data_IF_480734402739
#
_entry.id   IF_480734402739
#
_cell.length_a   1.000
_cell.length_b   1.000
_cell.length_c   1.000
_cell.angle_alpha   90.00
_cell.angle_beta   90.00
_cell.angle_gamma   90.00
#
_symmetry.space_group_name_H-M   'P 1'
#
loop_
_entity.id
_entity.type
_entity.pdbx_description
1 polymer ?
#
# COMPACT_ATOMS: atom_id res chain seq x y z
N UNK A 1 -4.22 -30.97 11.22
CA UNK A 1 -4.70 -29.76 10.09
C UNK A 1 -4.31 -28.14 10.89
N UNK A 2 -3.20 -27.75 10.57
CA UNK A 2 -2.70 -26.54 10.99
C UNK A 2 -3.46 -25.21 10.64
N UNK A 3 -4.44 -24.66 11.10
CA UNK A 3 -5.12 -23.42 11.32
C UNK A 3 -3.99 -22.25 11.20
N UNK A 4 -3.23 -21.72 9.67
CA UNK A 4 -2.36 -20.91 10.23
C UNK A 4 -3.57 -19.83 9.46
N UNK A 5 -4.33 -19.01 10.81
CA UNK A 5 -4.46 -17.27 11.01
C UNK A 5 -3.46 -16.68 10.44
N UNK A 6 -3.86 -16.20 9.25
CA UNK A 6 -2.66 -15.33 8.64
C UNK A 6 -3.42 -14.19 9.32
N UNK A 7 -2.45 -13.16 10.10
CA UNK A 7 -3.22 -12.12 10.64
C UNK A 7 -4.24 -10.70 10.05
N UNK A 8 -5.16 -10.50 10.71
CA UNK A 8 -6.46 -9.55 9.74
C UNK A 8 -4.86 -8.46 9.81
N UNK A 9 -4.80 -8.15 8.14
CA UNK A 9 -4.20 -6.71 7.82
C UNK A 9 -5.23 -5.74 8.38
N UNK A 10 -4.64 -5.03 8.96
CA UNK A 10 -5.23 -3.72 9.26
C UNK A 10 -4.90 -2.56 8.25
N UNK A 11 -5.61 -2.10 7.43
CA UNK A 11 -5.43 -1.12 6.59
C UNK A 11 -6.37 0.41 7.56
N UNK A 12 -5.18 1.05 7.35
CA UNK A 12 -5.79 2.80 8.03
C UNK A 12 -6.62 3.31 6.69
N UNK A 13 -7.19 3.99 6.72
CA UNK A 13 -8.08 4.89 5.38
C UNK A 13 -7.80 6.39 6.17
N UNK A 14 -7.52 7.42 5.64
CA UNK A 14 -7.46 8.61 6.07
C UNK A 14 -6.32 9.07 7.00
N UNK A 15 -5.36 8.20 7.31
CA UNK A 15 -4.18 8.79 7.63
C UNK A 15 -2.78 8.53 6.85
N UNK A 16 -2.03 9.82 7.43
CA UNK A 16 -0.92 9.97 6.70
C UNK A 16 0.23 8.57 7.00
N UNK A 17 0.34 7.56 6.43
CA UNK A 17 1.33 6.31 6.20
C UNK A 17 2.74 6.96 6.22
N UNK A 18 3.75 6.33 6.41
CA UNK A 18 5.31 6.43 6.49
C UNK A 18 5.30 5.96 5.37
N UNK A 19 6.84 6.41 4.17
CA UNK A 19 7.46 6.11 3.12
C UNK A 19 7.72 4.70 2.99
N UNK A 20 7.82 3.92 4.25
CA UNK A 20 8.37 2.71 4.32
C UNK A 20 6.77 1.63 4.23
N UNK A 21 5.76 2.13 4.63
CA UNK A 21 4.62 1.29 4.45
C UNK A 21 3.97 1.10 3.78
N UNK A 22 3.52 -0.14 3.31
CA UNK A 22 2.72 -0.25 2.23
C UNK A 22 1.57 0.50 2.11
N UNK A 23 1.63 1.19 1.17
CA UNK A 23 0.46 1.61 0.76
C UNK A 23 -0.62 0.86 -0.68
N UNK A 24 -1.46 1.69 -0.49
CA UNK A 24 -2.95 0.91 -1.40
C UNK A 24 -3.24 2.30 -2.31
N UNK A 25 -2.82 1.95 -3.97
CA UNK A 25 -3.33 2.45 -4.31
C UNK A 25 -3.77 2.06 -5.45
N UNK A 26 -4.59 3.42 -5.90
CA UNK A 26 -5.79 4.17 -7.06
C UNK A 26 -4.83 4.48 -8.14
N UNK A 27 -4.91 3.55 -9.32
CA UNK A 27 -4.25 4.22 -10.70
C UNK A 27 -5.62 5.05 -11.39
N UNK A 28 -5.07 6.56 -11.41
CA UNK A 28 -6.20 7.04 -11.87
C UNK A 28 -6.15 6.96 -13.48
N UNK A 29 -5.64 6.38 -13.90
CA UNK A 29 -5.90 5.77 -15.74
C UNK A 29 -6.66 4.53 -15.58
N UNK A 30 -6.65 3.47 -15.02
CA UNK A 30 -7.42 2.62 -14.93
C UNK A 30 -8.21 1.97 -14.10
N UNK A 31 -8.55 2.57 -13.21
CA UNK A 31 -9.24 2.60 -11.58
C UNK A 31 -9.03 1.43 -10.93
N UNK A 32 -7.27 0.72 -11.34
CA UNK A 32 -7.13 -0.52 -10.28
C UNK A 32 -6.55 0.13 -9.36
N UNK A 33 -6.84 -0.46 -7.79
CA UNK A 33 -5.96 -0.52 -6.87
C UNK A 33 -4.50 -1.53 -7.12
N UNK A 34 -3.85 -1.08 -6.27
CA UNK A 34 -2.46 -2.16 -6.09
C UNK A 34 -1.84 -1.82 -5.09
N UNK A 35 -0.80 -2.50 -4.21
CA UNK A 35 -0.19 -2.42 -3.25
C UNK A 35 1.13 -2.19 -3.28
N UNK A 36 2.07 -0.54 -2.79
CA UNK A 36 3.17 -0.46 -3.70
C UNK A 36 3.82 0.42 -1.84
N UNK A 37 4.98 0.37 -1.74
CA UNK A 37 5.61 1.36 -0.85
C UNK A 37 6.01 2.84 -1.63
N UNK A 38 5.80 3.56 -0.79
CA UNK A 38 6.40 4.61 -1.13
C UNK A 38 7.69 5.31 -1.43
N UNK A 39 8.48 3.81 -1.07
CA UNK A 39 10.29 4.00 -1.08
C UNK A 39 10.62 3.81 -2.07
N UNK A 40 9.98 3.79 -3.35
CA UNK A 40 10.51 3.44 -4.90
C UNK A 40 11.06 5.04 -5.42
N UNK A 41 11.89 4.37 -6.38
CA UNK A 41 11.87 5.90 -7.45
C UNK A 41 11.09 5.56 -8.18
N UNK A 42 10.15 4.52 -8.96
CA UNK A 42 9.52 5.26 -9.91
C UNK A 42 8.43 3.62 -9.41
N UNK A 43 7.24 3.72 -9.50
CA UNK A 43 5.97 2.91 -9.01
C UNK A 43 5.04 3.06 -10.03
N UNK A 44 5.02 1.62 -10.72
CA UNK A 44 4.38 0.85 -11.53
C UNK A 44 2.84 0.28 -11.65
N UNK A 45 1.93 0.70 -12.18
CA UNK A 45 0.19 -0.14 -12.24
C UNK A 45 0.24 -1.37 -12.84
N UNK A 46 0.56 -2.65 -12.11
CA UNK A 46 0.39 -3.75 -12.86
C UNK A 46 -0.72 -3.69 -13.63
N UNK A 47 -1.55 -3.52 -13.98
CA UNK A 47 -2.45 -3.61 -14.77
C UNK A 47 -2.56 -3.01 -16.21
N UNK A 48 -2.24 -1.54 -16.00
CA UNK A 48 -2.08 -0.62 -17.66
C UNK A 48 -0.43 -0.43 -17.80
N UNK A 49 0.57 -0.55 -16.66
CA UNK A 49 2.44 -0.09 -16.79
C UNK A 49 2.50 1.22 -16.34
N UNK A 50 1.23 1.85 -16.02
CA UNK A 50 1.42 3.05 -15.93
C UNK A 50 2.48 3.33 -14.59
N UNK A 51 3.04 4.58 -15.40
CA UNK A 51 4.36 4.65 -14.18
C UNK A 51 4.60 6.11 -13.41
N UNK A 52 5.00 6.77 -12.26
CA UNK A 52 5.45 7.39 -12.18
C UNK A 52 6.37 7.67 -10.99
N UNK A 53 7.03 8.39 -11.06
CA UNK A 53 8.40 8.85 -10.20
C UNK A 53 7.44 9.93 -8.90
N UNK A 54 7.05 8.91 -7.67
CA UNK A 54 6.53 9.38 -6.55
C UNK A 54 6.91 10.86 -6.48
N UNK A 55 8.30 11.14 -6.55
CA UNK A 55 9.20 12.70 -5.85
C UNK A 55 8.53 13.65 -6.68
N UNK A 56 8.10 13.51 -8.28
CA UNK A 56 7.82 14.06 -9.06
C UNK A 56 6.65 14.47 -9.54
N UNK A 57 5.84 13.54 -9.53
CA UNK A 57 3.71 13.95 -9.24
C UNK A 57 3.53 12.35 -8.80
N UNK A 58 2.71 13.11 -7.87
CA UNK A 58 1.57 12.28 -6.73
C UNK A 58 0.41 12.01 -7.60
N UNK A 59 -0.08 12.62 -8.47
CA UNK A 59 -1.22 13.30 -9.91
C UNK A 59 -1.89 11.86 -10.24
N UNK A 60 -0.97 10.54 -10.37
CA UNK A 60 -1.33 9.50 -11.33
C UNK A 60 -1.56 8.57 -10.59
N UNK A 61 -1.39 8.12 -8.96
CA UNK A 61 -1.79 7.41 -7.97
C UNK A 61 -2.09 8.03 -6.70
N UNK A 62 -3.62 7.65 -6.76
CA UNK A 62 -4.29 8.14 -5.36
C UNK A 62 -4.13 7.01 -4.64
N UNK A 63 -3.58 8.02 -3.04
CA UNK A 63 -3.35 7.04 -2.05
C UNK A 63 -4.42 6.59 -1.36
N UNK A 64 -4.92 5.81 -1.47
CA UNK A 64 -6.37 5.59 -0.54
C UNK A 64 -6.27 5.02 0.71
N UNK A 65 -5.48 4.67 0.86
CA UNK A 65 -4.84 3.89 2.83
C UNK A 65 -3.15 3.37 2.67
N UNK A 66 -3.07 2.85 3.46
CA UNK A 66 -1.49 2.17 3.97
C UNK A 66 -2.03 0.77 5.17
N UNK A 67 -1.62 -0.10 4.70
CA UNK A 67 -1.19 -1.39 5.83
C UNK A 67 -0.44 -1.37 7.14
N UNK A 68 -0.57 -1.15 7.86
CA UNK A 68 -0.01 -1.18 9.04
C UNK A 68 0.74 -2.58 8.88
N UNK A 69 2.01 -2.74 8.99
CA UNK A 69 2.60 -3.85 9.28
C UNK A 69 3.52 -4.23 10.61
N UNK A 70 1.96 -4.83 11.11
CA UNK A 70 2.18 -5.40 12.87
C UNK A 70 3.48 -6.32 12.18
N UNK A 71 4.65 -6.05 12.59
CA UNK A 71 5.43 -6.83 12.88
C UNK A 71 5.89 -6.26 14.46
N UNK A 72 5.78 -6.56 15.38
CA UNK A 72 5.82 -6.88 16.63
C UNK A 72 4.56 -6.56 17.57
N UNK A 73 4.36 -7.40 18.62
CA UNK A 73 3.55 -6.96 19.64
C UNK A 73 1.93 -6.66 19.59
N UNK A 74 1.48 -7.36 20.18
CA UNK A 74 1.18 -8.70 21.16
C UNK A 74 -0.42 -9.11 21.46
N UNK A 75 -1.02 -9.81 22.19
CA UNK A 75 -1.29 -10.29 23.22
C UNK A 75 -1.57 -11.99 23.31
N UNK A 76 -0.71 -12.50 24.06
CA UNK A 76 -1.18 -14.00 24.13
C UNK A 76 -1.74 -13.53 25.74
N UNK A 77 -3.29 -14.11 25.45
CA UNK A 77 -4.40 -14.10 26.70
C UNK A 77 -4.58 -15.63 26.86
#
# INVERSE_FOLDING_TARGET
MSYINQGRERIQFDRKGKKRDLHILECTHCENEFRSTMNVNQIECSHCSTSTDPKLDVSIFKVIGFIENLQGSEVRC
#
